data_IF_425808142232
#
_entry.id   IF_425808142232
#
_cell.length_a   1.000
_cell.length_b   1.000
_cell.length_c   1.000
_cell.angle_alpha   90.00
_cell.angle_beta   90.00
_cell.angle_gamma   90.00
#
_symmetry.space_group_name_H-M   'P 1'
#
loop_
_entity.id
_entity.type
_entity.pdbx_description
1 polymer ?
#
# COMPACT_ATOMS: atom_id res chain seq x y z
N UNK A 1 10.75 3.80 7.08
CA UNK A 1 9.89 3.56 8.07
C UNK A 1 8.23 3.72 7.62
N UNK A 2 7.90 2.35 8.15
CA UNK A 2 6.64 2.03 8.13
C UNK A 2 5.88 3.55 8.42
N UNK A 3 4.78 4.19 8.19
CA UNK A 3 3.78 4.97 8.42
C UNK A 3 3.56 4.21 9.71
N UNK A 4 3.90 5.60 10.73
CA UNK A 4 2.99 4.89 11.52
C UNK A 4 1.60 5.09 12.29
N UNK A 5 0.56 4.13 11.79
CA UNK A 5 -0.90 4.11 12.05
C UNK A 5 -1.07 4.84 13.25
N UNK A 6 -1.60 5.51 13.71
CA UNK A 6 -2.24 5.89 15.07
C UNK A 6 -3.44 5.17 15.99
N UNK A 7 -3.73 4.01 15.39
CA UNK A 7 -4.41 3.15 15.90
C UNK A 7 -3.62 2.37 16.79
N UNK A 8 -4.04 2.13 17.78
CA UNK A 8 -2.75 0.98 18.50
C UNK A 8 -4.46 0.29 19.33
N UNK A 9 -4.72 -1.09 19.17
CA UNK A 9 -5.63 -2.19 19.40
C UNK A 9 -6.12 -1.87 21.09
N UNK A 10 -5.03 -1.31 22.06
CA UNK A 10 -5.76 -1.45 23.31
C UNK A 10 -6.10 0.22 23.68
N UNK A 11 -5.32 1.37 23.14
CA UNK A 11 -5.07 2.49 23.65
C UNK A 11 -6.03 3.39 22.85
N UNK A 12 -6.63 2.98 21.83
CA UNK A 12 -7.50 3.80 20.98
C UNK A 12 -6.60 4.90 19.62
N UNK A 13 -7.11 5.62 19.09
CA UNK A 13 -6.39 6.91 18.11
C UNK A 13 -5.59 7.31 18.96
N UNK A 14 -4.14 7.36 18.88
CA UNK A 14 -2.82 8.19 19.31
C UNK A 14 -3.19 9.48 18.57
N UNK A 15 -3.15 10.66 19.15
CA UNK A 15 -3.04 11.91 18.90
C UNK A 15 -2.85 12.23 16.84
N UNK A 16 -3.82 12.42 16.71
CA UNK A 16 -3.69 13.09 15.30
C UNK A 16 -2.62 14.03 14.85
N UNK A 17 -2.31 15.46 15.52
CA UNK A 17 -0.92 15.81 15.19
C UNK A 17 0.21 15.49 15.38
N UNK A 18 0.45 13.72 15.78
CA UNK A 18 1.99 13.05 15.77
C UNK A 18 1.92 12.19 14.47
N UNK A 19 0.88 11.98 13.74
CA UNK A 19 0.76 11.99 12.39
C UNK A 19 1.78 12.10 11.90
N UNK A 20 2.70 11.59 10.86
CA UNK A 20 2.80 12.05 9.59
C UNK A 20 3.51 10.14 8.92
N UNK A 21 2.60 10.68 7.64
CA UNK A 21 2.45 9.48 6.78
C UNK A 21 3.42 10.15 5.60
N UNK A 22 5.03 8.97 5.75
CA UNK A 22 6.04 9.20 4.94
C UNK A 22 5.48 7.90 4.16
N UNK A 23 5.59 8.52 2.56
CA UNK A 23 5.42 7.99 1.57
C UNK A 23 6.78 7.43 0.97
N UNK A 24 6.66 5.84 0.86
CA UNK A 24 8.07 5.26 0.42
C UNK A 24 8.78 5.73 -0.73
N UNK A 25 10.05 6.48 -0.21
CA UNK A 25 10.77 7.38 -1.25
C UNK A 25 11.55 5.78 -1.98
N UNK A 26 11.66 5.71 -3.24
CA UNK A 26 12.42 5.31 -4.34
C UNK A 26 13.38 6.33 -4.68
N UNK A 27 14.26 6.22 -3.88
CA UNK A 27 15.68 7.12 -4.36
C UNK A 27 16.57 5.92 -4.74
N UNK A 28 17.40 6.75 -5.80
CA UNK A 28 18.58 5.64 -5.92
C UNK A 28 19.97 6.27 -5.19
N UNK A 29 20.48 4.66 -4.99
CA UNK A 29 21.44 5.39 -3.47
C UNK A 29 22.37 6.15 -3.09
N UNK A 30 22.35 6.74 -2.14
CA UNK A 30 23.47 8.10 -2.10
C UNK A 30 24.20 7.92 -2.70
N UNK A 31 24.77 9.66 -3.47
CA UNK A 31 25.91 9.88 -4.57
C UNK A 31 25.92 8.94 -5.76
N UNK A 32 24.31 8.18 -6.36
CA UNK A 32 24.38 7.77 -7.57
C UNK A 32 23.26 8.59 -8.71
N UNK A 33 23.94 9.11 -9.35
CA UNK A 33 23.30 10.12 -10.57
C UNK A 33 22.44 9.02 -11.79
N UNK A 34 21.30 9.81 -12.09
CA UNK A 34 20.48 8.97 -12.62
C UNK A 34 21.40 8.45 -14.16
N UNK A 35 22.17 9.80 -14.58
CA UNK A 35 23.04 9.04 -16.13
C UNK A 35 24.15 8.21 -16.00
N UNK A 36 24.55 7.85 -14.66
CA UNK A 36 25.58 6.85 -14.35
C UNK A 36 24.78 5.85 -13.75
N UNK A 37 23.87 5.54 -13.10
CA UNK A 37 22.68 4.33 -12.90
C UNK A 37 22.76 3.98 -14.60
N UNK A 38 22.05 4.78 -15.62
CA UNK A 38 21.56 3.99 -16.82
C UNK A 38 22.77 3.55 -17.75
N UNK A 39 24.00 4.55 -17.34
CA UNK A 39 25.54 3.71 -17.96
C UNK A 39 25.41 2.52 -17.71
N UNK A 40 25.77 2.30 -16.30
CA UNK A 40 25.94 0.74 -15.89
C UNK A 40 24.77 0.12 -16.35
N UNK A 41 23.33 0.55 -16.29
CA UNK A 41 22.44 -0.68 -17.04
C UNK A 41 22.84 -0.58 -18.77
N UNK A 42 23.04 0.23 -19.52
CA UNK A 42 23.49 -0.06 -20.18
C UNK A 42 24.51 -0.91 -20.83
N UNK A 43 25.99 -0.29 -19.95
CA UNK A 43 27.17 -1.29 -20.04
C UNK A 43 26.68 -3.01 -19.55
N UNK A 44 25.81 -3.31 -18.86
CA UNK A 44 25.14 -4.32 -18.00
C UNK A 44 24.88 -5.39 -19.54
N UNK A 45 23.63 -4.61 -20.67
CA UNK A 45 22.87 -5.23 -21.69
C UNK A 45 24.08 -5.33 -22.32
N UNK A 46 24.79 -4.38 -22.76
CA UNK A 46 25.83 -5.20 -23.79
C UNK A 46 26.78 -6.06 -23.82
N UNK A 47 27.22 -6.19 -21.93
CA UNK A 47 27.90 -7.47 -21.84
C UNK A 47 26.61 -8.93 -21.56
N UNK A 48 25.67 -8.82 -21.26
CA UNK A 48 24.56 -9.75 -20.99
C UNK A 48 24.47 -10.04 -22.59
N UNK A 49 24.07 -9.19 -23.83
CA UNK A 49 23.91 -9.47 -25.42
C UNK A 49 25.42 -10.24 -25.76
N UNK A 50 26.34 -10.04 -25.49
CA UNK A 50 27.20 -11.28 -25.74
C UNK A 50 27.36 -12.19 -24.84
N UNK A 51 26.98 -12.32 -23.83
CA UNK A 51 26.74 -13.97 -22.95
C UNK A 51 25.48 -14.54 -23.27
N UNK A 52 24.86 -13.59 -24.34
CA UNK A 52 23.52 -14.56 -24.45
C UNK A 52 23.40 -15.23 -25.97
N UNK A 53 24.98 -14.63 -26.69
CA UNK A 53 25.26 -15.33 -27.92
C UNK A 53 25.84 -16.34 -27.65
N UNK A 54 26.01 -17.05 -26.31
CA UNK A 54 26.67 -18.32 -25.97
C UNK A 54 25.58 -18.95 -25.39
N UNK A 55 24.34 -18.28 -24.57
CA UNK A 55 23.30 -19.54 -23.87
C UNK A 55 21.85 -19.05 -24.50
N UNK A 56 21.59 -19.87 -25.27
CA UNK A 56 20.51 -20.39 -25.91
C UNK A 56 19.24 -21.10 -24.64
N UNK A 57 19.54 -20.28 -23.35
CA UNK A 57 18.14 -20.19 -22.19
C UNK A 57 17.69 -19.76 -22.76
N UNK A 58 15.65 -19.68 -22.84
CA UNK A 58 14.67 -19.04 -22.92
C UNK A 58 14.19 -18.43 -21.49
N UNK A 59 14.85 -18.55 -20.41
CA UNK A 59 14.72 -17.89 -19.00
C UNK A 59 15.23 -16.57 -19.26
N UNK A 60 16.33 -16.48 -19.39
CA UNK A 60 16.83 -14.90 -19.65
C UNK A 60 16.37 -13.89 -20.41
N UNK A 61 15.42 -14.15 -21.46
CA UNK A 61 14.65 -12.70 -21.44
C UNK A 61 13.73 -12.96 -20.83
N UNK A 62 13.06 -13.21 -20.16
CA UNK A 62 11.92 -13.29 -18.73
C UNK A 62 12.77 -12.44 -17.81
N UNK A 63 13.67 -12.61 -17.40
CA UNK A 63 14.70 -11.22 -16.07
C UNK A 63 15.43 -10.49 -16.75
N UNK A 64 15.60 -10.14 -17.89
CA UNK A 64 16.04 -8.69 -18.53
C UNK A 64 14.52 -8.16 -18.59
N UNK A 65 13.71 -8.55 -18.73
CA UNK A 65 12.03 -7.86 -19.10
C UNK A 65 12.03 -7.27 -17.62
N UNK A 66 11.74 -8.37 -16.92
CA UNK A 66 11.55 -7.64 -15.02
C UNK A 66 12.81 -6.84 -14.81
N UNK A 67 14.06 -6.62 -14.97
CA UNK A 67 14.94 -5.88 -14.67
C UNK A 67 14.84 -4.62 -15.51
N UNK A 68 14.45 -4.79 -16.93
CA UNK A 68 14.16 -3.29 -17.30
C UNK A 68 13.29 -2.58 -16.71
N UNK A 69 12.07 -3.18 -16.20
CA UNK A 69 10.86 -3.02 -15.46
C UNK A 69 10.83 -2.11 -14.70
N UNK A 70 11.71 -2.77 -13.69
CA UNK A 70 12.28 -2.70 -12.27
C UNK A 70 13.15 -1.00 -12.29
N UNK A 71 13.97 -1.17 -13.49
CA UNK A 71 14.63 -0.16 -13.68
C UNK A 71 14.16 1.18 -14.15
N UNK A 72 12.80 0.95 -14.86
CA UNK A 72 11.78 2.32 -15.04
C UNK A 72 11.39 2.31 -13.61
N UNK A 73 11.01 1.64 -13.18
CA UNK A 73 10.09 2.23 -11.76
C UNK A 73 11.05 2.72 -10.36
N UNK A 74 12.17 2.28 -11.17
CA UNK A 74 13.47 3.88 -10.00
C UNK A 74 13.71 4.99 -10.95
N UNK A 75 13.23 5.04 -11.98
CA UNK A 75 13.78 6.06 -12.89
C UNK A 75 13.03 6.76 -13.73
N UNK A 76 11.51 6.07 -13.20
CA UNK A 76 10.14 7.11 -14.30
C UNK A 76 9.56 8.03 -13.42
N UNK A 77 9.71 9.24 -13.45
CA UNK A 77 8.94 10.43 -12.98
C UNK A 77 7.35 10.44 -12.66
N UNK A 78 6.82 9.08 -13.46
CA UNK A 78 5.38 8.72 -13.23
C UNK A 78 4.96 8.37 -11.77
N UNK A 79 5.92 6.78 -11.30
CA UNK A 79 5.82 6.67 -10.15
C UNK A 79 6.39 7.53 -9.01
N UNK A 80 7.36 8.06 -8.99
CA UNK A 80 7.93 9.01 -8.40
C UNK A 80 6.50 9.86 -7.86
N UNK A 81 5.79 10.35 -8.41
CA UNK A 81 5.16 11.21 -8.50
C UNK A 81 3.56 10.43 -8.28
N UNK A 82 3.51 9.14 -8.42
CA UNK A 82 2.54 8.35 -7.67
C UNK A 82 2.42 8.13 -6.21
N UNK A 83 3.96 8.58 -5.74
CA UNK A 83 4.27 7.86 -4.44
C UNK A 83 4.04 9.70 -3.65
N UNK A 84 3.85 10.55 -4.31
CA UNK A 84 3.72 11.43 -3.39
C UNK A 84 2.27 12.16 -3.17
N UNK A 85 1.84 11.79 -2.47
CA UNK A 85 0.18 11.53 -2.15
C UNK A 85 -0.18 13.13 -2.01
N UNK A 86 0.92 14.21 -0.87
CA UNK A 86 0.96 15.29 -1.02
C UNK A 86 0.51 16.08 -1.70
N UNK A 87 1.42 16.04 -3.21
CA UNK A 87 0.65 16.96 -4.03
C UNK A 87 -0.59 16.75 -4.71
N UNK A 88 -1.14 16.17 -4.26
CA UNK A 88 -2.85 15.36 -5.05
C UNK A 88 -3.37 16.68 -4.77
N UNK A 89 -4.53 16.85 -5.36
CA UNK A 89 -5.33 18.09 -5.37
C UNK A 89 -5.84 18.28 -3.43
N UNK A 90 -5.98 19.47 -2.89
CA UNK A 90 -6.49 19.58 -1.74
C UNK A 90 -7.67 18.85 -1.08
N UNK A 91 -9.07 18.50 -2.40
CA UNK A 91 -10.14 18.36 -2.33
C UNK A 91 -10.00 17.17 -2.65
N UNK A 92 -9.20 16.26 -3.49
CA UNK A 92 -9.18 15.05 -3.71
C UNK A 92 -8.41 14.02 -2.17
N UNK A 93 -7.39 14.59 -1.56
CA UNK A 93 -7.02 14.44 -0.21
C UNK A 93 -8.09 14.40 0.66
N UNK A 94 -9.11 15.45 0.71
CA UNK A 94 -10.17 15.69 1.67
C UNK A 94 -11.01 14.70 0.88
N UNK A 95 -11.51 14.09 -0.06
CA UNK A 95 -12.31 13.02 -0.82
C UNK A 95 -12.00 11.77 0.29
N UNK A 96 -11.02 11.36 0.59
CA UNK A 96 -10.09 10.23 0.95
C UNK A 96 -10.28 10.23 2.62
N UNK A 97 -9.93 11.33 2.43
CA UNK A 97 -9.59 11.72 4.03
C UNK A 97 -8.20 11.76 4.72
N UNK A 98 -7.53 12.75 5.53
CA UNK A 98 -6.20 13.29 5.49
C UNK A 98 -5.70 12.19 6.44
N UNK A 99 -6.19 10.86 6.24
CA UNK A 99 -5.35 10.00 7.12
C UNK A 99 -4.83 8.87 6.49
N UNK A 100 -3.86 8.30 7.48
CA UNK A 100 -3.43 6.83 6.77
C UNK A 100 -3.91 6.04 5.92
N UNK A 101 -5.49 5.94 6.23
CA UNK A 101 -6.06 4.92 5.37
C UNK A 101 -6.13 5.36 3.96
N UNK A 102 -7.04 6.96 4.09
CA UNK A 102 -7.10 7.70 2.77
C UNK A 102 -5.73 7.73 1.76
N UNK A 103 -4.76 8.29 2.87
CA UNK A 103 -3.42 8.90 1.78
C UNK A 103 -3.11 7.11 1.46
N UNK A 104 -3.19 6.09 2.30
CA UNK A 104 -2.58 4.57 1.34
C UNK A 104 -3.45 4.13 0.25
N UNK A 105 -4.61 4.62 -0.03
CA UNK A 105 -5.91 4.07 -1.26
C UNK A 105 -5.36 5.43 -2.00
N UNK A 106 -5.44 6.68 -1.85
CA UNK A 106 -4.88 7.53 -2.72
C UNK A 106 -3.63 7.23 -2.97
N UNK A 107 -2.58 6.50 -3.13
CA UNK A 107 -1.70 5.95 -3.36
C UNK A 107 -1.64 4.73 -4.46
N UNK A 108 -2.39 3.81 -3.70
CA UNK A 108 -2.68 2.90 -4.44
C UNK A 108 -3.59 2.94 -6.19
N UNK A 109 -4.01 4.14 -6.14
CA UNK A 109 -4.89 4.12 -7.39
C UNK A 109 -4.14 5.35 -7.79
N UNK A 110 -3.07 5.99 -7.20
CA UNK A 110 -1.87 6.78 -8.23
C UNK A 110 -1.27 5.57 -8.85
N UNK A 111 -0.30 4.99 -8.33
CA UNK A 111 0.63 3.72 -8.84
C UNK A 111 -0.27 3.02 -9.80
N UNK A 112 -1.64 2.66 -9.39
CA UNK A 112 -2.48 1.88 -10.41
C UNK A 112 -2.58 2.69 -12.10
N UNK A 113 -2.69 3.97 -12.02
CA UNK A 113 -3.10 4.99 -12.55
C UNK A 113 -1.41 5.45 -13.50
N UNK A 114 -0.66 5.38 -12.72
CA UNK A 114 1.14 5.23 -13.16
C UNK A 114 1.50 3.61 -13.98
N UNK A 115 0.64 2.45 -13.94
CA UNK A 115 0.40 1.69 -14.88
C UNK A 115 0.93 0.34 -13.94
N UNK A 116 1.14 0.84 -12.53
CA UNK A 116 1.38 -0.72 -11.52
C UNK A 116 0.53 -1.65 -11.66
N UNK A 117 0.82 -2.93 -12.01
CA UNK A 117 -0.79 -3.82 -11.99
C UNK A 117 -0.77 -4.57 -10.78
N UNK A 118 -0.49 -4.66 -10.38
CA UNK A 118 -0.68 -5.32 -8.60
C UNK A 118 -0.08 -4.32 -7.56
N UNK A 119 -1.02 -3.98 -6.58
CA UNK A 119 -0.80 -2.89 -5.78
C UNK A 119 -1.57 -3.55 -4.25
N UNK A 120 -0.47 -3.78 -3.24
CA UNK A 120 -1.18 -4.46 -1.82
C UNK A 120 -1.38 -3.40 -0.92
N UNK A 121 -2.60 -3.28 -0.06
CA UNK A 121 -2.48 -1.78 1.02
C UNK A 121 -2.82 -2.72 2.06
N UNK A 122 -2.16 -2.38 2.97
CA UNK A 122 -2.63 -2.76 4.22
C UNK A 122 -2.91 -1.41 4.82
N UNK A 123 -4.73 -1.70 5.38
CA UNK A 123 -5.25 -0.37 5.94
C UNK A 123 -5.09 -1.08 7.43
N UNK A 124 -4.21 -0.49 8.38
CA UNK A 124 -4.16 -0.49 9.54
C UNK A 124 -2.35 -0.81 10.06
N UNK A 125 -2.25 -1.03 11.11
CA UNK A 125 -0.98 -1.19 11.95
C UNK A 125 -1.57 -2.36 12.72
N UNK A 126 -0.28 -3.12 13.16
CA UNK A 126 0.57 -4.36 14.02
C UNK A 126 -1.57 -5.00 14.56
N UNK A 127 -2.05 -5.85 14.33
CA UNK A 127 -3.05 -6.26 14.91
C UNK A 127 -4.90 -5.63 15.27
N UNK A 128 -4.52 -3.87 14.31
CA UNK A 128 -5.65 -3.33 14.33
C UNK A 128 -6.82 -4.11 14.18
N UNK A 129 -7.03 -4.73 13.28
CA UNK A 129 -8.15 -5.32 12.86
C UNK A 129 -8.10 -6.44 13.92
N UNK A 130 -7.11 -7.42 14.49
CA UNK A 130 -7.23 -8.38 14.94
C UNK A 130 -7.98 -8.15 16.48
N UNK A 131 -9.30 -7.85 17.01
CA UNK A 131 -10.15 -7.25 17.77
C UNK A 131 -10.36 -8.74 18.60
N UNK A 132 -9.40 -9.26 19.38
CA UNK A 132 -10.22 -9.96 20.20
C UNK A 132 -11.04 -9.63 21.32
N UNK A 133 -11.02 -8.48 21.78
CA UNK A 133 -11.37 -8.00 23.04
C UNK A 133 -11.89 -6.43 22.17
N UNK A 134 -12.92 -5.70 22.80
CA UNK A 134 -13.35 -4.07 22.45
C UNK A 134 -13.77 -4.37 20.85
N UNK A 135 -13.92 -5.38 20.64
CA UNK A 135 -14.00 -5.30 19.30
C UNK A 135 -15.44 -4.66 18.39
N UNK A 136 -16.36 -4.73 18.93
CA UNK A 136 -17.66 -3.41 18.08
C UNK A 136 -17.32 -2.61 18.64
N UNK A 137 -16.58 -1.77 19.55
CA UNK A 137 -16.19 -0.32 19.73
C UNK A 137 -14.71 0.17 18.75
N UNK A 138 -14.42 -0.52 18.73
CA UNK A 138 -12.74 -0.46 17.88
C UNK A 138 -13.48 -0.15 16.37
N UNK A 139 -14.21 -1.58 15.81
CA UNK A 139 -14.76 -1.47 14.63
C UNK A 139 -15.31 -0.03 14.07
N UNK A 140 -16.24 -0.07 15.35
CA UNK A 140 -17.45 1.50 14.81
C UNK A 140 -16.94 2.36 15.04
N UNK A 141 -15.99 2.93 15.83
CA UNK A 141 -15.16 4.22 16.40
C UNK A 141 -14.16 4.78 15.48
N UNK A 142 -13.58 3.83 14.89
CA UNK A 142 -12.06 4.08 14.87
C UNK A 142 -11.52 3.21 13.38
N UNK A 143 -11.90 2.11 12.94
CA UNK A 143 -11.64 1.24 12.03
C UNK A 143 -12.32 1.59 11.07
N UNK A 144 -13.69 0.55 11.04
CA UNK A 144 -14.94 0.86 9.69
C UNK A 144 -14.99 2.07 9.19
N UNK A 145 -14.64 3.90 10.07
CA UNK A 145 -15.31 5.05 9.32
C UNK A 145 -14.44 5.72 8.63
N UNK A 146 -12.61 5.59 8.73
CA UNK A 146 -12.00 6.19 7.97
C UNK A 146 -11.89 4.70 6.82
N UNK A 147 -11.99 3.98 7.10
CA UNK A 147 -12.04 2.90 5.89
C UNK A 147 -13.10 3.14 4.94
N UNK A 148 -14.30 2.98 5.31
CA UNK A 148 -15.38 3.26 4.49
C UNK A 148 -15.40 4.20 3.37
N UNK A 149 -14.92 5.48 4.54
CA UNK A 149 -14.63 6.73 3.88
C UNK A 149 -13.86 6.66 2.40
N UNK A 150 -12.75 5.73 2.83
CA UNK A 150 -11.05 6.10 1.84
C UNK A 150 -11.32 4.76 0.67
N UNK A 151 -12.46 3.89 0.68
CA UNK A 151 -12.85 3.11 0.04
C UNK A 151 -14.13 3.40 -1.09
N UNK A 152 -14.57 4.02 -0.46
CA UNK A 152 -16.04 4.74 -0.95
C UNK A 152 -15.20 5.72 -2.27
N UNK A 153 -14.43 6.69 -1.78
CA UNK A 153 -13.54 7.22 -2.13
C UNK A 153 -12.37 7.13 -3.77
N UNK A 154 -11.95 5.56 -3.08
CA UNK A 154 -11.18 4.76 -4.29
C UNK A 154 -12.34 3.99 -5.52
N UNK A 155 -13.21 3.80 -4.87
CA UNK A 155 -14.19 3.51 -6.28
C UNK A 155 -14.91 4.48 -6.84
N UNK A 156 -15.52 5.73 -6.39
CA UNK A 156 -15.80 6.80 -7.00
C UNK A 156 -14.57 7.38 -8.07
N UNK A 157 -13.59 7.43 -7.50
CA UNK A 157 -12.43 8.39 -8.24
C UNK A 157 -11.35 7.31 -9.15
N UNK A 158 -11.94 5.89 -9.34
CA UNK A 158 -11.49 4.96 -10.33
C UNK A 158 -12.34 4.86 -11.38
N UNK A 159 -13.81 4.77 -10.78
CA UNK A 159 -15.26 5.14 -12.09
C UNK A 159 -15.06 6.22 -12.55
N UNK A 160 -14.68 7.71 -11.83
CA UNK A 160 -14.54 8.81 -12.52
C UNK A 160 -13.55 9.06 -13.46
N UNK A 161 -12.62 8.12 -13.30
CA UNK A 161 -11.27 8.30 -14.51
C UNK A 161 -11.53 7.20 -15.57
N UNK A 162 -12.20 6.26 -15.51
CA UNK A 162 -13.16 5.15 -16.22
C UNK A 162 -12.17 3.93 -16.40
N UNK A 163 -11.30 3.49 -14.97
CA UNK A 163 -11.04 2.75 -14.53
C UNK A 163 -11.25 1.86 -14.01
N UNK A 164 -12.41 1.87 -13.39
CA UNK A 164 -13.44 0.72 -12.42
C UNK A 164 -13.31 -0.39 -13.08
N UNK A 165 -13.90 -0.44 -14.48
CA UNK A 165 -14.31 -1.62 -15.00
C UNK A 165 -12.83 -2.05 -15.42
N UNK A 166 -11.30 -1.91 -15.28
CA UNK A 166 -11.00 -2.57 -15.59
C UNK A 166 -9.82 -3.14 -14.55
N UNK A 167 -10.13 -2.39 -13.15
CA UNK A 167 -9.42 -2.72 -11.86
C UNK A 167 -10.33 -3.50 -10.90
N UNK A 168 -9.39 -5.04 -10.55
CA UNK A 168 -9.94 -5.78 -9.62
C UNK A 168 -9.72 -5.36 -8.66
N UNK A 169 -10.57 -5.00 -7.43
CA UNK A 169 -10.82 -4.72 -6.08
C UNK A 169 -10.71 -5.78 -5.10
N UNK A 170 -9.80 -6.02 -4.64
CA UNK A 170 -9.99 -7.62 -3.45
C UNK A 170 -9.91 -6.45 -2.10
N UNK A 171 -10.79 -7.18 -1.11
CA UNK A 171 -10.74 -6.32 0.02
C UNK A 171 -11.32 -7.89 1.21
N UNK A 172 -10.14 -8.02 1.56
CA UNK A 172 -9.99 -9.50 2.82
C UNK A 172 -9.70 -9.45 3.56
N UNK A 173 -9.41 -9.88 4.52
CA UNK A 173 -8.40 -10.31 5.96
C UNK A 173 -7.79 -11.60 5.62
N UNK A 174 -6.56 -12.16 6.34
CA UNK A 174 -6.05 -13.30 6.38
C UNK A 174 -6.85 -14.33 6.37
N UNK A 175 -8.06 -14.37 7.32
CA UNK A 175 -8.16 -15.61 8.03
C UNK A 175 -10.36 -15.18 8.57
N UNK A 176 -10.73 -15.92 8.70
CA UNK A 176 -11.96 -16.17 9.45
C UNK A 176 -11.92 -15.81 10.90
N UNK A 177 -13.42 -15.38 11.28
CA UNK A 177 -13.10 -14.61 12.22
C UNK A 177 -14.39 -15.60 13.06
N UNK A 178 -14.50 -16.20 14.63
CA UNK A 178 -15.44 -16.97 14.95
C UNK A 178 -17.34 -16.34 14.91
N UNK A 179 -17.57 -17.05 14.98
CA UNK A 179 -19.14 -16.63 14.87
C UNK A 179 -19.49 -16.06 16.47
N UNK A 180 -19.37 -16.88 17.52
CA UNK A 180 -19.19 -16.78 18.51
C UNK A 180 -18.07 -15.56 19.18
N UNK A 181 -19.30 -14.61 19.60
CA UNK A 181 -19.13 -13.21 20.54
C UNK A 181 -18.85 -13.98 21.67
N UNK A 182 -17.53 -13.66 22.23
CA UNK A 182 -17.15 -13.89 23.90
C UNK A 182 -16.13 -13.24 24.38
N UNK A 183 -16.03 -13.01 25.95
CA UNK A 183 -15.02 -12.12 26.60
C UNK A 183 -13.81 -13.59 26.64
N UNK A 184 -12.93 -12.71 26.56
CA UNK A 184 -11.47 -13.51 27.08
C UNK A 184 -11.15 -13.41 28.81
N UNK A 185 -10.64 -14.69 28.99
CA UNK A 185 -10.35 -14.41 30.06
C UNK A 185 -9.35 -13.90 30.51
N UNK A 186 -8.90 -12.96 31.35
CA UNK A 186 -7.58 -11.69 31.18
C UNK A 186 -8.25 -10.45 30.18
N UNK A 187 -9.23 -10.48 29.75
CA UNK A 187 -8.89 -9.03 28.75
C UNK A 187 -9.54 -8.64 29.46
N UNK A 188 -7.73 -7.24 29.12
CA UNK A 188 -7.73 -6.33 29.81
C UNK A 188 -9.00 -4.92 29.63
N UNK A 189 -9.62 -4.89 28.72
CA UNK A 189 -11.16 -4.42 28.68
C UNK A 189 -12.23 -4.95 28.93
N UNK A 190 -12.04 -6.04 29.72
CA UNK A 190 -13.44 -6.36 30.32
C UNK A 190 -14.51 -6.89 29.18
N UNK A 191 -14.25 -6.09 27.98
CA UNK A 191 -15.09 -6.26 26.87
C UNK A 191 -14.97 -7.78 25.62
N UNK A 192 -16.54 -7.83 24.92
CA UNK A 192 -15.97 -8.58 23.81
C UNK A 192 -15.49 -8.84 22.64
N UNK A 193 -14.68 -9.76 22.22
CA UNK A 193 -14.72 -9.73 21.13
C UNK A 193 -14.36 -10.98 20.36
N UNK A 194 -13.98 -11.71 19.16
CA UNK A 194 -13.67 -12.74 18.20
C UNK A 194 -12.74 -13.43 18.10
N UNK A 195 -12.67 -14.79 18.06
CA UNK A 195 -11.41 -15.28 17.80
C UNK A 195 -10.76 -15.24 16.55
N UNK A 196 -9.72 -16.00 15.56
CA UNK A 196 -9.61 -16.47 14.68
C UNK A 196 -9.99 -18.00 14.21
N UNK A 197 -10.82 -17.98 13.32
CA UNK A 197 -11.04 -19.18 12.68
C UNK A 197 -10.44 -19.68 11.16
N UNK A 198 -9.60 -20.92 11.45
CA UNK A 198 -9.34 -21.60 10.37
C UNK A 198 -9.99 -22.89 10.31
#
# INVERSE_FOLDING_TARGET
AFPEYGFHRWEGPTNPENYRFDAPKLELQHGMLKDRFQSRLNLLSGLDQQRRALDQAAGVENFDRFRGEAAQLLTGEGVHQALDVHEADEALQEKYGKNTFGWSLLMARQLVEAGVRMVQVNLGNDESWDTHENAFHNLKEYLLPPTDRAVSALLDDLDDRGMLDETLIIMAGEFGRTPRIFTFNGAKSGKPGRDHWG
#
